data_IF_129438304863
#
_entry.id   IF_129438304863
#
_cell.length_a   1.000
_cell.length_b   1.000
_cell.length_c   1.000
_cell.angle_alpha   90.00
_cell.angle_beta   90.00
_cell.angle_gamma   90.00
#
_symmetry.space_group_name_H-M   'P 1'
#
loop_
_entity.id
_entity.type
_entity.pdbx_description
1 polymer ?
#
# COMPACT_ATOMS: atom_id res chain seq x y z
N UNK A 1 -26.03 7.65 -16.59
CA UNK A 1 -25.70 8.41 -15.35
C UNK A 1 -24.39 9.78 -15.17
N UNK A 2 -24.87 10.44 -14.30
CA UNK A 2 -24.07 11.71 -14.21
C UNK A 2 -23.81 11.61 -12.37
N UNK A 3 -22.44 11.85 -12.64
CA UNK A 3 -21.32 10.97 -11.42
C UNK A 3 -20.37 12.48 -11.18
N UNK A 4 -20.22 12.69 -10.07
CA UNK A 4 -18.97 13.64 -9.94
C UNK A 4 -17.50 12.57 -10.54
N UNK A 5 -16.83 13.52 -11.27
CA UNK A 5 -15.62 13.37 -11.65
C UNK A 5 -14.60 12.60 -10.49
N UNK A 6 -14.52 12.94 -9.23
CA UNK A 6 -13.62 12.64 -7.95
C UNK A 6 -14.31 11.22 -7.70
N UNK A 7 -15.50 10.63 -7.93
CA UNK A 7 -16.18 9.47 -7.62
C UNK A 7 -15.64 8.55 -8.70
N UNK A 8 -15.14 8.99 -9.90
CA UNK A 8 -15.07 7.85 -10.70
C UNK A 8 -13.48 7.60 -11.02
N UNK A 9 -12.90 8.34 -10.22
CA UNK A 9 -11.11 7.40 -9.70
C UNK A 9 -11.47 6.44 -8.61
N UNK A 10 -10.52 5.28 -9.92
CA UNK A 10 -10.56 3.98 -9.09
C UNK A 10 -12.00 2.68 -9.19
N UNK A 11 -13.09 3.34 -10.07
CA UNK A 11 -14.36 2.63 -10.49
C UNK A 11 -14.15 1.84 -11.47
N UNK A 12 -13.30 2.09 -12.48
CA UNK A 12 -12.99 1.55 -13.71
C UNK A 12 -12.44 0.39 -13.03
N UNK A 13 -11.26 0.50 -12.14
CA UNK A 13 -10.92 -1.12 -12.01
C UNK A 13 -11.84 -2.24 -10.77
N UNK A 14 -12.39 -1.39 -10.36
CA UNK A 14 -13.92 -1.98 -9.45
C UNK A 14 -14.89 -2.69 -10.66
N UNK A 15 -15.33 -1.75 -11.23
CA UNK A 15 -15.98 -2.73 -12.51
C UNK A 15 -15.86 -3.80 -13.52
N UNK A 16 -14.70 -3.28 -13.81
CA UNK A 16 -13.83 -4.36 -14.31
C UNK A 16 -13.57 -5.92 -14.06
N UNK A 17 -13.64 -5.20 -12.03
CA UNK A 17 -13.57 -7.07 -11.46
C UNK A 17 -14.72 -7.25 -11.27
N UNK A 18 -15.72 -6.82 -10.85
CA UNK A 18 -17.59 -6.98 -10.78
C UNK A 18 -17.72 -7.78 -11.99
N UNK A 19 -17.65 -6.80 -13.11
CA UNK A 19 -18.45 -7.82 -14.37
C UNK A 19 -17.47 -8.75 -14.56
N UNK A 20 -15.77 -9.47 -14.10
CA UNK A 20 -14.95 -9.97 -14.55
C UNK A 20 -14.68 -9.80 -15.93
N UNK A 21 -14.51 -8.68 -16.48
CA UNK A 21 -13.86 -7.63 -17.72
C UNK A 21 -15.12 -7.82 -18.79
N UNK A 22 -15.86 -8.39 -18.82
CA UNK A 22 -17.19 -8.25 -19.47
C UNK A 22 -17.98 -6.81 -19.52
N UNK A 23 -17.55 -5.57 -18.38
CA UNK A 23 -18.33 -4.67 -18.68
C UNK A 23 -17.74 -3.46 -19.33
N UNK A 24 -18.18 -2.75 -19.79
CA UNK A 24 -17.32 -1.65 -21.17
C UNK A 24 -17.94 -0.15 -20.67
N UNK A 25 -17.36 0.56 -19.92
CA UNK A 25 -17.50 2.05 -19.82
C UNK A 25 -16.76 3.18 -20.21
N UNK A 26 -17.80 4.11 -21.00
CA UNK A 26 -17.39 5.29 -21.58
C UNK A 26 -17.69 6.49 -20.61
N UNK A 27 -16.71 7.45 -20.63
CA UNK A 27 -16.47 8.97 -19.79
C UNK A 27 -16.40 9.70 -20.51
N UNK A 28 -17.49 11.20 -20.03
CA UNK A 28 -17.65 12.42 -21.47
C UNK A 28 -17.62 12.99 -20.19
N UNK A 29 -17.00 14.36 -20.05
CA UNK A 29 -17.40 15.51 -19.36
C UNK A 29 -18.30 15.97 -20.04
N UNK A 30 -19.80 16.65 -19.07
CA UNK A 30 -20.78 17.07 -18.86
C UNK A 30 -20.92 18.86 -18.72
N UNK A 31 -20.81 18.98 -17.57
CA UNK A 31 -20.57 19.89 -16.75
C UNK A 31 -19.79 20.65 -15.10
N UNK A 32 -19.96 21.74 -14.81
CA UNK A 32 -19.52 22.00 -13.42
C UNK A 32 -21.26 22.02 -13.02
N UNK A 33 -21.09 21.54 -11.79
CA UNK A 33 -21.99 21.46 -10.55
C UNK A 33 -21.57 21.98 -9.22
N UNK A 34 -22.38 22.09 -8.20
CA UNK A 34 -21.98 22.58 -6.94
C UNK A 34 -21.72 20.98 -6.25
N UNK A 35 -20.76 20.92 -5.51
CA UNK A 35 -19.96 20.01 -4.80
C UNK A 35 -20.68 18.80 -4.32
N UNK A 36 -20.79 18.01 -4.56
CA UNK A 36 -21.49 17.15 -4.21
C UNK A 36 -21.25 16.38 -2.67
N UNK A 37 -20.23 16.87 -1.98
CA UNK A 37 -20.29 16.73 -0.52
C UNK A 37 -18.53 15.63 -0.80
N UNK A 38 -18.06 15.08 0.60
CA UNK A 38 -17.12 14.14 0.63
C UNK A 38 -17.07 12.85 0.19
N UNK A 39 -16.17 12.60 -0.10
CA UNK A 39 -15.79 11.46 -0.75
C UNK A 39 -15.13 10.55 0.03
N UNK A 40 -14.96 9.53 0.90
CA UNK A 40 -14.08 8.72 1.76
C UNK A 40 -13.25 8.53 0.91
N UNK A 41 -11.87 8.86 1.51
CA UNK A 41 -10.41 8.38 1.48
C UNK A 41 -11.00 7.04 1.76
N UNK A 42 -9.06 5.89 1.90
CA UNK A 42 -9.01 5.11 2.40
C UNK A 42 -9.04 4.48 3.72
N UNK A 43 -9.74 3.12 3.81
CA UNK A 43 -10.46 3.16 5.28
C UNK A 43 -9.49 2.43 6.10
N UNK A 44 -8.15 1.91 5.39
CA UNK A 44 -6.95 0.51 5.86
C UNK A 44 -5.65 2.09 5.69
N UNK A 45 -5.02 1.77 6.28
CA UNK A 45 -3.82 2.53 6.54
C UNK A 45 -2.48 1.77 6.15
N UNK A 46 -1.10 2.57 5.37
CA UNK A 46 -0.79 1.99 4.95
C UNK A 46 0.53 1.19 5.94
N UNK A 47 1.25 -0.11 5.15
CA UNK A 47 2.33 -0.77 5.68
C UNK A 47 3.79 -0.25 4.88
N UNK A 48 4.85 0.26 6.02
CA UNK A 48 5.48 1.43 5.81
C UNK A 48 6.70 0.93 6.29
N UNK A 49 7.55 0.32 5.58
CA UNK A 49 9.26 -0.08 5.50
C UNK A 49 9.96 0.59 6.55
N UNK A 50 10.57 0.39 6.86
CA UNK A 50 11.44 0.64 8.06
C UNK A 50 12.48 0.75 7.71
N UNK A 51 12.91 0.62 7.36
CA UNK A 51 14.73 0.23 6.45
C UNK A 51 14.69 -0.15 5.14
N UNK A 52 15.92 -0.02 4.45
CA UNK A 52 16.06 -0.53 3.21
C UNK A 52 16.59 -1.46 3.11
N UNK A 53 16.35 -2.79 2.11
CA UNK A 53 17.34 -3.62 1.66
C UNK A 53 16.28 -4.51 1.13
N UNK A 54 17.18 -5.91 0.88
CA UNK A 54 15.58 -6.91 0.16
C UNK A 54 14.40 -7.52 1.16
N UNK A 55 13.57 -7.40 0.76
CA UNK A 55 12.18 -8.31 1.49
C UNK A 55 12.30 -10.18 1.93
N UNK A 56 12.66 -10.17 3.45
CA UNK A 56 12.99 -11.33 3.79
C UNK A 56 11.70 -12.32 3.99
N UNK A 57 11.29 -13.60 3.39
CA UNK A 57 10.28 -14.16 3.78
C UNK A 57 10.06 -14.47 5.42
N UNK A 58 11.36 -14.46 6.28
CA UNK A 58 10.81 -14.47 7.46
C UNK A 58 10.35 -13.02 8.04
N UNK A 59 10.77 -12.43 7.27
CA UNK A 59 10.11 -10.93 8.00
C UNK A 59 8.46 -10.44 7.42
N UNK A 60 8.40 -11.50 6.30
CA UNK A 60 6.84 -11.01 6.15
C UNK A 60 6.09 -11.71 6.55
N UNK A 61 6.48 -13.02 7.18
CA UNK A 61 5.69 -14.46 7.98
C UNK A 61 5.39 -13.87 9.47
N UNK A 62 6.23 -13.01 10.02
CA UNK A 62 6.62 -12.45 11.43
C UNK A 62 4.96 -10.54 10.89
N UNK A 63 4.89 -10.47 10.35
CA UNK A 63 3.77 -9.80 9.85
C UNK A 63 2.89 -9.26 9.23
N UNK A 64 2.39 -10.57 8.48
CA UNK A 64 1.13 -11.03 7.56
C UNK A 64 0.24 -11.24 8.38
N UNK A 65 0.23 -11.38 9.63
CA UNK A 65 -1.00 -10.84 10.10
C UNK A 65 -1.96 -9.73 10.25
N UNK A 66 -0.48 -8.61 9.99
CA UNK A 66 -0.68 -7.42 9.74
C UNK A 66 -1.66 -6.55 8.87
N UNK A 67 -1.42 -7.69 7.63
CA UNK A 67 -1.80 -6.94 6.13
C UNK A 67 -1.60 -7.73 4.88
N UNK A 68 -2.05 -6.70 3.75
CA UNK A 68 -1.80 -7.43 2.55
C UNK A 68 -0.44 -6.39 1.86
N UNK A 69 0.33 -7.41 1.41
CA UNK A 69 1.46 -6.78 0.93
C UNK A 69 1.86 -6.83 -0.61
N UNK A 70 2.19 -5.29 -0.97
CA UNK A 70 2.56 -5.35 -2.19
C UNK A 70 3.81 -5.80 -2.73
N UNK A 71 4.74 -6.40 -1.56
CA UNK A 71 6.35 -6.86 -2.23
C UNK A 71 6.24 -7.96 -1.70
N UNK A 72 7.12 -8.68 -2.43
CA UNK A 72 7.38 -10.39 -2.54
C UNK A 72 8.96 -10.72 -1.66
N UNK A 73 9.20 -11.72 -1.27
CA UNK A 73 10.77 -12.38 -0.99
C UNK A 73 11.78 -11.71 -2.31
N UNK A 74 12.64 -10.95 -1.83
CA UNK A 74 13.10 -10.47 -3.14
C UNK A 74 13.00 -9.38 -3.37
N UNK A 75 12.25 -8.22 -3.04
CA UNK A 75 11.81 -7.22 -3.52
C UNK A 75 12.69 -6.15 -3.24
N UNK A 76 13.41 -5.88 -3.58
CA UNK A 76 14.33 -3.85 -3.01
C UNK A 76 13.06 -3.06 -2.58
N UNK A 77 13.74 -2.99 -1.44
CA UNK A 77 12.39 -1.48 -0.26
C UNK A 77 13.52 -0.82 -0.14
N UNK A 78 13.07 0.29 0.58
CA UNK A 78 13.61 1.22 1.03
C UNK A 78 13.04 2.15 2.09
N UNK A 79 13.45 3.06 2.95
CA UNK A 79 12.80 3.45 3.77
C UNK A 79 11.66 4.62 3.65
N UNK A 80 10.61 4.21 4.31
CA UNK A 80 9.66 5.09 4.01
C UNK A 80 8.67 4.79 2.41
N UNK A 81 9.03 3.97 2.11
CA UNK A 81 8.01 2.75 0.83
C UNK A 81 7.28 2.00 1.94
N UNK A 82 5.87 2.49 1.04
CA UNK A 82 4.67 1.67 1.57
C UNK A 82 4.94 0.63 1.15
N UNK A 83 4.42 -0.92 1.53
CA UNK A 83 4.58 -2.07 1.00
C UNK A 83 3.52 -2.99 1.49
N UNK A 84 2.92 -2.05 1.87
CA UNK A 84 0.88 -2.83 1.74
C UNK A 84 0.53 -2.06 2.51
N UNK A 85 -1.07 -2.86 2.68
CA UNK A 85 -2.21 -1.98 3.30
C UNK A 85 -2.37 -3.32 4.65
N UNK A 86 -2.15 -2.33 5.67
CA UNK A 86 -2.66 -2.42 7.08
C UNK A 86 -4.32 -2.79 7.02
N UNK A 87 -4.37 -3.80 8.00
CA UNK A 87 -6.08 -4.82 8.30
C UNK A 87 -6.62 -3.64 8.86
N UNK A 88 -5.67 -2.27 9.93
CA UNK A 88 -6.47 -1.28 10.64
C UNK A 88 -6.41 0.09 9.98
N UNK A 89 -6.78 1.08 10.25
CA UNK A 89 -6.93 2.61 9.96
C UNK A 89 -5.60 3.00 9.98
N UNK A 90 -4.97 2.99 11.08
CA UNK A 90 -3.59 3.26 11.59
C UNK A 90 -2.55 3.21 10.45
N UNK A 91 -1.49 3.94 10.03
CA UNK A 91 -0.50 3.60 9.51
C UNK A 91 0.39 2.97 10.38
N UNK A 92 1.09 1.43 9.64
CA UNK A 92 1.98 0.49 10.93
C UNK A 92 3.29 0.90 9.92
N UNK A 93 4.43 1.41 10.93
CA UNK A 93 5.83 0.99 10.22
C UNK A 93 6.22 -0.41 10.56
N UNK A 94 6.95 -0.63 9.73
CA UNK A 94 7.30 -2.39 9.66
C UNK A 94 8.67 -2.68 9.46
N UNK A 95 9.53 -4.13 9.45
CA UNK A 95 10.78 -3.87 9.14
C UNK A 95 10.48 -5.36 8.63
N UNK A 96 10.42 -5.19 7.13
CA UNK A 96 10.25 -6.78 6.14
C UNK A 96 11.78 -6.85 5.74
N UNK A 97 12.69 -6.67 6.38
CA UNK A 97 13.94 -6.79 5.83
C UNK A 97 14.65 -7.40 6.76
N UNK A 98 14.23 -7.61 7.99
CA UNK A 98 14.78 -8.66 9.15
C UNK A 98 15.28 -9.81 8.72
N UNK A 99 16.43 -10.39 9.11
CA UNK A 99 17.26 -11.38 8.75
C UNK A 99 17.01 -12.54 10.14
N UNK A 100 16.92 -13.91 9.94
CA UNK A 100 16.56 -14.95 10.81
C UNK A 100 17.77 -14.73 11.98
N UNK A 101 17.95 -14.79 12.97
CA UNK A 101 19.21 -14.81 13.51
C UNK A 101 19.26 -15.93 14.01
N UNK A 102 20.99 -16.80 13.67
CA UNK A 102 21.20 -18.48 13.53
C UNK A 102 21.77 -18.26 14.92
N UNK A 103 20.57 -18.00 16.06
CA UNK A 103 21.14 -18.46 17.14
C UNK A 103 21.06 -20.27 17.62
N UNK A 104 22.04 -21.14 17.65
CA UNK A 104 21.54 -22.43 17.94
C UNK A 104 20.56 -22.63 19.07
N UNK A 105 19.69 -23.25 18.65
CA UNK A 105 18.41 -23.68 19.24
C UNK A 105 17.57 -25.25 18.76
N UNK A 106 18.65 -25.95 19.24
CA UNK A 106 18.22 -27.48 18.96
C UNK A 106 17.10 -27.74 18.61
N UNK A 107 17.39 -28.75 17.38
CA UNK A 107 16.40 -29.78 16.79
C UNK A 107 14.62 -30.13 17.22
N UNK A 108 13.87 -29.61 15.98
CA UNK A 108 13.18 -30.85 15.93
C UNK A 108 12.87 -30.18 13.88
N UNK A 109 12.67 -31.10 13.76
CA UNK A 109 12.31 -31.28 12.09
C UNK A 109 10.53 -30.66 12.07
N UNK A 110 10.54 -29.36 11.34
CA UNK A 110 9.50 -29.60 10.55
C UNK A 110 10.02 -28.18 9.65
N UNK A 111 10.26 -28.19 8.37
CA UNK A 111 10.47 -27.15 7.16
C UNK A 111 8.70 -27.41 7.10
N UNK A 112 8.38 -26.75 7.72
CA UNK A 112 6.85 -26.34 7.91
C UNK A 112 7.14 -25.06 6.28
N UNK A 113 7.16 -25.44 5.26
CA UNK A 113 7.17 -24.37 4.30
C UNK A 113 6.29 -23.08 4.36
N UNK A 114 6.35 -22.09 5.17
CA UNK A 114 6.09 -21.25 5.57
C UNK A 114 5.09 -20.11 4.36
N UNK A 115 3.59 -20.33 4.46
CA UNK A 115 2.61 -19.85 3.03
C UNK A 115 2.54 -18.79 3.29
N UNK A 116 3.85 -17.75 2.78
CA UNK A 116 3.69 -16.53 2.58
C UNK A 116 2.47 -15.96 1.71
N UNK A 117 1.43 -15.39 2.06
CA UNK A 117 0.81 -14.88 0.99
C UNK A 117 1.50 -14.34 0.09
N UNK A 118 0.38 -14.09 -1.21
CA UNK A 118 0.99 -13.87 -2.66
C UNK A 118 0.71 -12.03 -2.37
N UNK A 119 1.87 -11.46 -2.90
CA UNK A 119 1.73 -9.93 -3.02
C UNK A 119 0.59 -9.22 -3.93
N UNK A 120 0.02 -8.23 -3.79
CA UNK A 120 -1.03 -7.80 -4.38
C UNK A 120 -0.46 -6.87 -5.08
N UNK A 121 -0.21 -7.34 -7.31
CA UNK A 121 0.77 -6.50 -7.78
C UNK A 121 -1.12 -4.84 -7.84
N UNK A 122 -0.52 -4.08 -7.96
CA UNK A 122 -1.57 -2.95 -8.43
C UNK A 122 -1.20 -2.26 -9.32
N UNK A 123 -2.64 -1.79 -9.98
CA UNK A 123 -2.54 -1.62 -11.39
C UNK A 123 -1.69 0.60 -11.31
N UNK A 124 -1.54 0.84 -12.07
CA UNK A 124 -1.20 2.78 -11.96
C UNK A 124 -2.73 3.26 -11.62
N UNK A 125 -3.77 3.04 -11.94
CA UNK A 125 -4.97 3.05 -11.64
C UNK A 125 -5.41 3.14 -10.09
N UNK A 126 -5.14 2.27 -9.77
CA UNK A 126 -5.21 1.36 -8.43
C UNK A 126 -4.28 2.25 -7.62
N UNK A 127 -2.99 2.39 -7.61
CA UNK A 127 -1.79 3.12 -7.11
C UNK A 127 -2.21 4.28 -6.84
N UNK A 128 -2.89 5.15 -7.69
CA UNK A 128 -3.75 6.45 -7.65
C UNK A 128 -4.67 6.39 -6.96
N UNK A 129 -5.38 5.60 -6.78
CA UNK A 129 -7.00 5.50 -6.09
C UNK A 129 -6.14 5.33 -4.75
N UNK A 130 -4.93 4.29 -4.31
CA UNK A 130 -5.19 4.23 -3.07
C UNK A 130 -4.02 5.19 -2.09
N UNK A 131 -3.27 6.09 -2.68
CA UNK A 131 -2.45 7.20 -2.09
C UNK A 131 -3.13 8.42 -1.35
N UNK A 132 -2.98 8.67 -0.63
CA UNK A 132 -2.89 9.81 0.58
C UNK A 132 -2.66 11.02 0.06
N UNK A 133 -3.02 12.19 1.01
CA UNK A 133 -2.43 13.46 0.80
C UNK A 133 -0.82 13.62 1.62
N UNK A 134 -0.58 12.85 1.66
CA UNK A 134 1.03 12.36 2.62
C UNK A 134 1.85 11.46 1.89
N UNK A 135 1.44 10.85 0.61
CA UNK A 135 1.91 9.50 -0.18
C UNK A 135 2.25 10.14 -1.09
N UNK A 136 2.83 9.72 -2.03
CA UNK A 136 3.39 9.91 -3.53
C UNK A 136 3.52 8.46 -4.43
N UNK A 137 3.01 8.87 -5.28
CA UNK A 137 3.01 7.41 -6.34
C UNK A 137 4.75 7.83 -7.10
N UNK A 138 5.98 6.88 -6.95
CA UNK A 138 6.78 6.95 -7.90
C UNK A 138 6.83 6.05 -8.72
N UNK A 139 6.81 6.50 -10.12
CA UNK A 139 6.76 5.93 -11.57
C UNK A 139 7.98 5.52 -12.10
N UNK A 140 7.96 4.48 -12.48
CA UNK A 140 9.56 4.01 -13.30
C UNK A 140 8.69 3.20 -15.00
N UNK A 141 9.52 3.22 -15.55
CA UNK A 141 9.30 2.26 -16.90
C UNK A 141 9.67 0.79 -16.33
N UNK A 142 10.04 0.45 -15.33
CA UNK A 142 9.76 -1.14 -15.13
C UNK A 142 9.02 -1.52 -13.40
N UNK A 143 8.75 -0.07 -12.74
CA UNK A 143 8.23 -0.42 -11.32
C UNK A 143 7.35 0.42 -11.00
N UNK A 144 6.30 0.34 -10.73
CA UNK A 144 5.26 1.30 -9.97
C UNK A 144 5.58 1.03 -7.55
N UNK A 145 5.76 2.31 -7.10
CA UNK A 145 5.73 2.28 -6.08
C UNK A 145 5.20 3.22 -5.35
N UNK A 146 4.64 2.86 -4.12
CA UNK A 146 4.06 4.03 -3.00
C UNK A 146 5.21 4.32 -1.97
N UNK A 147 5.17 5.45 -1.92
CA UNK A 147 6.22 6.01 -0.60
C UNK A 147 5.40 6.91 0.05
N UNK A 148 5.93 7.36 1.38
CA UNK A 148 5.67 8.58 2.32
C UNK A 148 6.18 9.90 1.81
N UNK A 149 5.21 10.84 1.53
CA UNK A 149 6.55 12.05 1.49
C UNK A 149 7.80 12.47 2.21
N UNK A 150 7.14 12.16 3.11
CA UNK A 150 8.51 12.12 4.65
C UNK A 150 9.12 10.45 4.51
N UNK A 151 9.99 10.49 4.35
CA UNK A 151 10.60 8.73 4.34
C UNK A 151 10.73 8.48 5.71
N UNK A 152 11.52 9.09 6.30
CA UNK A 152 11.85 8.97 7.79
C UNK A 152 10.74 8.87 8.41
N UNK A 153 10.51 8.54 9.78
CA UNK A 153 9.49 8.16 10.48
C UNK A 153 9.27 9.40 11.38
N UNK A 154 10.63 9.55 11.96
CA UNK A 154 10.84 10.70 12.71
C UNK A 154 10.27 12.10 12.11
N UNK A 155 10.94 12.44 11.37
CA UNK A 155 10.25 13.49 9.99
C UNK A 155 8.77 13.42 10.24
N UNK A 156 8.12 11.84 9.59
CA UNK A 156 6.66 12.45 9.88
C UNK A 156 6.18 12.33 10.95
N UNK A 157 6.55 12.22 12.01
CA UNK A 157 5.57 12.90 13.17
C UNK A 157 6.54 14.42 13.95
N UNK A 158 6.87 14.86 13.28
CA UNK A 158 7.49 16.06 13.14
C UNK A 158 6.45 17.06 12.33
N UNK A 159 6.21 16.36 11.48
CA UNK A 159 5.14 16.93 10.43
C UNK A 159 3.86 17.21 10.84
N UNK A 160 3.25 15.87 11.31
CA UNK A 160 2.42 15.73 11.95
C UNK A 160 2.06 16.89 13.16
N UNK A 161 2.94 16.88 13.82
CA UNK A 161 2.71 17.76 15.42
C UNK A 161 2.64 19.00 14.67
N UNK A 162 3.05 19.70 13.59
CA UNK A 162 3.21 20.73 12.60
C UNK A 162 1.73 21.18 12.49
N UNK A 163 0.94 20.19 11.69
CA UNK A 163 0.35 20.33 11.25
C UNK A 163 -1.12 20.44 12.36
N UNK A 164 -0.92 19.57 13.37
CA UNK A 164 -2.26 19.95 14.53
C UNK A 164 -1.73 20.71 15.24
N UNK A 165 -0.73 21.35 15.34
CA UNK A 165 -0.68 22.85 16.49
C UNK A 165 -0.97 23.94 15.44
N UNK A 166 -1.66 23.96 14.41
CA UNK A 166 -2.56 25.07 13.62
C UNK A 166 -3.55 24.57 14.07
#
# INVERSE_FOLDING_TARGET
FRVPSRGLIGFRGEMLTETRGTGIMHQQFDGYEPYAGEIPGRTRGALIALEQGDVTGYALEGVQDRGEFFVEPGDPVYMGQVVGVNKRSDDMVVNVVKKKNLTNHRATQTADSVKISQAKKLSLEQCIEFIDNDELLEVTPKALRIRKTYLDHNDRKRAEKQKAGV
#
